data_IF_566474659705
#
_entry.id   IF_566474659705
#
_cell.length_a   1.000
_cell.length_b   1.000
_cell.length_c   1.000
_cell.angle_alpha   90.00
_cell.angle_beta   90.00
_cell.angle_gamma   90.00
#
_symmetry.space_group_name_H-M   'P 1'
#
loop_
_entity.id
_entity.type
_entity.pdbx_description
1 polymer ?
#
# COMPACT_ATOMS: atom_id res chain seq x y z
N UNK A 1 -13.10 -3.01 0.38
CA UNK A 1 -12.02 -4.06 0.18
C UNK A 1 -10.21 -3.52 0.58
N UNK A 2 -10.05 -4.68 0.90
CA UNK A 2 -8.78 -4.98 1.87
C UNK A 2 -7.80 -4.28 0.72
N UNK A 3 -6.00 -3.72 1.40
CA UNK A 3 -5.17 -3.01 0.67
C UNK A 3 -4.58 -4.32 0.32
N UNK A 4 -4.24 -3.90 -1.32
CA UNK A 4 -2.88 -5.29 -1.66
C UNK A 4 -1.80 -4.63 -1.14
N UNK A 5 -0.71 -5.69 -1.90
CA UNK A 5 0.66 -5.98 -1.19
C UNK A 5 1.30 -4.14 -1.47
N UNK A 6 0.83 -3.73 -3.01
CA UNK A 6 1.46 -2.43 -3.53
C UNK A 6 1.21 -1.25 -2.74
N UNK A 7 -0.47 -1.05 -2.67
CA UNK A 7 -1.29 -0.24 -1.98
C UNK A 7 -0.56 0.16 -0.26
N UNK A 8 -0.26 -1.02 0.24
CA UNK A 8 0.52 -0.81 1.64
C UNK A 8 2.07 -0.60 1.44
N UNK A 9 3.06 -0.83 0.22
CA UNK A 9 4.04 -0.39 0.14
C UNK A 9 3.92 0.80 0.02
N UNK A 10 2.97 1.52 -1.09
CA UNK A 10 3.28 2.93 -1.44
C UNK A 10 2.72 3.82 0.14
N UNK A 11 1.51 2.50 0.54
CA UNK A 11 1.25 3.73 1.99
C UNK A 11 2.63 4.02 2.59
N UNK A 12 3.73 2.95 2.77
CA UNK A 12 4.37 3.18 3.90
C UNK A 12 5.36 4.12 2.88
N UNK A 13 5.88 4.35 1.66
CA UNK A 13 6.38 5.29 1.06
C UNK A 13 6.10 6.60 1.65
N UNK A 14 4.62 6.92 1.38
CA UNK A 14 4.21 8.11 1.73
C UNK A 14 4.40 8.67 3.11
N UNK A 15 4.11 7.86 3.51
CA UNK A 15 4.84 7.88 5.39
C UNK A 15 6.40 8.37 5.58
N UNK A 16 7.32 7.76 4.90
CA UNK A 16 8.62 7.74 4.45
C UNK A 16 8.75 9.24 4.00
N UNK A 17 7.93 9.81 2.94
CA UNK A 17 8.30 10.96 2.40
C UNK A 17 7.87 12.30 2.93
N UNK A 18 6.60 12.12 3.99
CA UNK A 18 6.20 12.34 4.72
C UNK A 18 6.76 12.81 5.66
N UNK A 19 7.63 12.21 6.57
CA UNK A 19 8.83 12.26 7.61
C UNK A 19 10.13 12.85 7.32
N UNK A 20 10.25 12.54 5.97
CA UNK A 20 11.81 12.94 5.63
C UNK A 20 11.52 14.25 5.04
N UNK A 21 10.69 14.59 3.94
CA UNK A 21 10.71 15.22 2.73
C UNK A 21 9.43 16.29 3.31
N UNK A 22 8.88 16.05 4.71
CA UNK A 22 7.56 16.93 4.83
C UNK A 22 6.15 17.10 4.52
N UNK A 23 5.37 17.15 5.15
CA UNK A 23 3.72 16.94 4.65
C UNK A 23 3.70 17.48 3.65
N UNK A 24 4.07 18.47 2.85
CA UNK A 24 3.54 19.43 1.61
C UNK A 24 4.24 18.26 0.41
N UNK A 25 5.14 17.99 0.13
CA UNK A 25 6.09 17.07 -0.49
C UNK A 25 4.93 15.90 -0.70
N UNK A 26 4.89 15.38 0.79
CA UNK A 26 3.75 14.02 1.07
C UNK A 26 2.24 14.08 -0.14
N UNK A 27 1.82 15.42 0.01
CA UNK A 27 0.22 16.03 -0.26
C UNK A 27 0.71 15.73 -1.95
N UNK A 28 1.51 15.85 -3.03
CA UNK A 28 1.41 15.48 -3.72
C UNK A 28 1.25 13.51 -4.19
N UNK A 29 0.11 13.48 -4.44
CA UNK A 29 -0.01 11.70 -4.37
C UNK A 29 0.24 11.46 -6.04
N UNK A 30 0.58 12.54 -7.01
CA UNK A 30 0.83 11.95 -8.56
C UNK A 30 2.06 11.65 -8.24
N UNK A 31 3.44 12.06 -7.64
CA UNK A 31 4.83 12.03 -7.55
C UNK A 31 4.82 10.81 -6.06
N UNK A 32 3.94 10.81 -5.14
CA UNK A 32 4.02 9.49 -4.07
C UNK A 32 4.20 8.08 -5.11
N UNK A 33 2.61 8.37 -5.80
CA UNK A 33 2.39 7.24 -6.85
C UNK A 33 3.57 6.74 -8.02
N UNK A 34 4.05 7.44 -8.79
CA UNK A 34 4.69 7.31 -9.68
C UNK A 34 5.81 7.21 -8.70
N UNK A 35 6.32 7.35 -7.85
CA UNK A 35 7.88 6.94 -7.42
C UNK A 35 7.48 5.78 -6.79
N UNK A 36 6.44 5.57 -5.87
CA UNK A 36 6.20 3.67 -5.12
C UNK A 36 6.17 2.89 -6.76
N UNK A 37 5.35 3.20 -7.76
CA UNK A 37 5.55 2.31 -9.12
C UNK A 37 6.88 1.91 -9.66
N UNK A 38 8.07 3.13 -9.37
CA UNK A 38 9.52 2.78 -9.93
C UNK A 38 10.07 1.60 -8.89
N UNK A 39 9.36 2.33 -7.48
CA UNK A 39 10.88 1.63 -6.78
C UNK A 39 10.46 0.02 -6.53
N UNK A 40 8.73 0.08 -6.41
CA UNK A 40 8.28 -1.45 -6.22
C UNK A 40 8.54 -2.03 -7.69
N UNK A 41 8.94 -1.73 -8.94
CA UNK A 41 9.43 -2.56 -9.65
C UNK A 41 10.74 -3.01 -9.86
N UNK A 42 12.05 -1.96 -9.39
CA UNK A 42 13.01 -2.70 -9.08
C UNK A 42 13.16 -2.94 -7.33
N UNK A 43 12.10 -3.52 -6.29
CA UNK A 43 12.42 -3.34 -5.26
C UNK A 43 12.43 -4.85 -4.72
N UNK A 44 13.14 -6.13 -3.85
CA UNK A 44 13.86 -7.15 -3.44
C UNK A 44 12.26 -7.89 -3.71
N UNK A 45 13.02 -9.27 -3.86
CA UNK A 45 11.85 -10.44 -4.05
C UNK A 45 11.43 -10.21 -2.23
N UNK A 46 12.61 -10.14 -1.10
CA UNK A 46 11.77 -10.36 0.48
C UNK A 46 11.31 -9.18 0.81
N UNK A 47 11.18 -8.09 0.02
CA UNK A 47 10.54 -6.73 0.61
C UNK A 47 9.33 -7.29 -0.28
N UNK A 48 8.85 -7.83 -1.57
CA UNK A 48 7.92 -7.82 -1.97
C UNK A 48 6.95 -8.79 -1.48
N UNK A 49 7.41 -9.86 -0.90
CA UNK A 49 7.23 -10.72 -0.08
C UNK A 49 6.40 -10.52 1.48
N UNK A 50 7.48 -9.49 1.93
CA UNK A 50 6.72 -9.38 3.23
C UNK A 50 5.51 -8.68 2.82
N UNK A 51 5.21 -7.53 1.84
CA UNK A 51 4.18 -6.80 1.85
C UNK A 51 3.21 -7.86 1.32
N UNK A 52 3.22 -8.94 1.07
CA UNK A 52 2.15 -9.66 0.30
C UNK A 52 1.57 -10.42 1.67
N UNK A 53 2.66 -10.47 2.59
CA UNK A 53 2.34 -11.57 3.95
C UNK A 53 1.10 -10.41 4.92
N UNK A 54 1.55 -8.93 4.58
CA UNK A 54 0.74 -8.14 5.41
C UNK A 54 -0.56 -7.88 4.41
N UNK A 55 -0.80 -8.12 3.50
CA UNK A 55 -1.96 -7.84 2.17
C UNK A 55 -2.94 -9.04 2.50
N UNK A 56 -2.25 -10.31 3.02
CA UNK A 56 -2.92 -11.42 3.30
C UNK A 56 -3.45 -11.15 4.54
N UNK A 57 -2.97 -10.54 6.02
CA UNK A 57 -3.22 -10.32 7.00
C UNK A 57 -4.21 -9.73 6.97
N UNK A 58 -4.17 -8.36 5.99
CA UNK A 58 -5.11 -7.19 5.68
C UNK A 58 -6.49 -8.11 5.47
N UNK A 59 -6.13 -8.80 4.40
CA UNK A 59 -7.05 -9.43 3.85
C UNK A 59 -8.13 -10.15 4.96
N UNK A 60 -7.54 -11.15 6.10
CA UNK A 60 -8.04 -12.12 6.94
C UNK A 60 -9.16 -11.29 7.70
N UNK A 61 -8.27 -10.08 8.37
CA UNK A 61 -8.74 -8.83 8.86
C UNK A 61 -10.17 -8.31 8.61
N UNK A 62 -10.42 -7.70 7.15
CA UNK A 62 -11.01 -7.22 6.53
C UNK A 62 -11.91 -8.73 6.04
N UNK A 63 -12.23 -9.64 5.75
CA UNK A 63 -13.16 -11.40 6.05
C UNK A 63 -13.56 -11.15 7.25
N UNK A 64 -12.54 -11.17 8.05
CA UNK A 64 -13.53 -11.83 9.80
C UNK A 64 -14.63 -10.23 10.28
N UNK A 65 -14.20 -9.19 9.65
CA UNK A 65 -14.74 -7.47 10.06
C UNK A 65 -15.75 -7.26 9.27
N UNK A 66 -16.13 -7.99 8.04
CA UNK A 66 -17.52 -7.83 7.22
C UNK A 66 -16.98 -9.23 6.82
N UNK A 67 -17.70 -10.34 7.56
CA UNK A 67 -17.96 -11.38 6.84
C UNK A 67 -19.27 -11.78 5.63
N UNK A 68 -20.04 -10.55 5.34
CA UNK A 68 -21.15 -10.60 4.34
C UNK A 68 -20.71 -9.28 3.43
N UNK A 69 -18.91 -9.36 3.07
CA UNK A 69 -18.49 -8.20 2.10
C UNK A 69 -18.83 -8.70 0.88
N UNK A 70 -19.52 -7.89 0.05
CA UNK A 70 -19.19 -8.24 -1.60
C UNK A 70 -19.01 -6.70 -2.30
N UNK A 71 -17.67 -6.54 -2.67
CA UNK A 71 -17.58 -5.62 -3.61
C UNK A 71 -18.20 -5.56 -5.47
N UNK A 72 -18.82 -3.97 -4.98
CA UNK A 72 -19.90 -4.06 -6.41
C UNK A 72 -19.55 -2.24 -6.32
N UNK A 73 -18.62 -2.78 -7.83
CA UNK A 73 -18.35 -1.14 -8.31
C UNK A 73 -19.26 -0.77 -9.18
N UNK A 74 -19.21 0.65 -9.28
CA UNK A 74 -20.51 1.39 -9.65
C UNK A 74 -19.72 2.40 -10.94
#
# INVERSE_FOLDING_TARGET
>A
RPQNNFVLYRRNLHAIIAREQGSATAKNFKLVSNLAAKKWADESNEIKQLFEIIADCAKKVHDYTYPEYVYQPR
#
